data_IF_838391339378
#
_entry.id   IF_838391339378
#
_cell.length_a   1.000
_cell.length_b   1.000
_cell.length_c   1.000
_cell.angle_alpha   90.00
_cell.angle_beta   90.00
_cell.angle_gamma   90.00
#
_symmetry.space_group_name_H-M   'P 1'
#
loop_
_entity.id
_entity.type
_entity.pdbx_description
1 polymer ?
#
# COMPACT_ATOMS: atom_id res chain seq x y z
N UNK A 1 10.46 -4.52 19.72
CA UNK A 1 10.58 -3.80 18.49
C UNK A 1 11.69 -2.76 18.48
N UNK A 2 12.36 -2.64 17.66
CA UNK A 2 13.78 -1.68 17.93
C UNK A 2 14.00 -0.62 16.68
N UNK A 3 13.06 -0.76 16.01
CA UNK A 3 13.32 0.51 15.28
C UNK A 3 11.29 1.12 15.44
N UNK A 4 11.29 2.45 15.24
CA UNK A 4 10.06 2.72 15.73
C UNK A 4 8.68 2.90 14.43
N UNK A 5 9.00 2.13 13.60
CA UNK A 5 8.24 2.41 12.46
C UNK A 5 7.02 2.48 13.11
N UNK A 6 6.17 3.55 11.93
CA UNK A 6 5.20 3.72 12.10
C UNK A 6 4.11 2.90 10.47
N UNK A 7 2.82 2.23 11.08
CA UNK A 7 2.73 1.47 10.09
C UNK A 7 0.57 2.67 10.23
N UNK A 8 0.18 2.59 8.76
CA UNK A 8 -0.21 3.76 8.08
C UNK A 8 -2.14 2.73 8.23
N UNK A 9 -3.17 2.97 8.17
CA UNK A 9 -4.28 2.17 8.07
C UNK A 9 -4.78 2.87 6.81
N UNK A 10 -5.05 2.10 5.59
CA UNK A 10 -5.60 2.86 4.55
C UNK A 10 -6.47 3.76 4.49
N UNK A 11 -7.34 3.63 5.14
CA UNK A 11 -8.75 4.34 5.66
C UNK A 11 -8.73 5.28 6.74
N UNK A 12 -7.95 5.19 7.36
CA UNK A 12 -7.93 6.14 8.80
C UNK A 12 -7.10 7.10 8.65
N UNK A 13 -6.05 6.54 8.19
CA UNK A 13 -4.87 7.72 8.10
C UNK A 13 -5.59 8.41 6.83
N UNK A 14 -5.79 9.97 7.46
CA UNK A 14 -6.16 10.67 6.13
C UNK A 14 -5.04 11.36 5.50
N UNK A 15 -3.60 11.51 5.95
CA UNK A 15 -2.57 11.79 4.70
C UNK A 15 -2.47 10.13 4.11
N UNK A 16 -2.02 10.71 2.66
CA UNK A 16 -2.54 10.30 1.50
C UNK A 16 -3.48 8.84 1.50
N UNK A 17 -4.51 9.18 1.76
CA UNK A 17 -5.51 8.39 1.90
C UNK A 17 -6.48 8.52 0.41
N UNK A 18 -6.47 8.86 -0.40
CA UNK A 18 -6.57 9.38 -1.74
C UNK A 18 -5.70 8.02 -2.84
N UNK A 19 -4.71 7.85 -2.13
CA UNK A 19 -4.02 6.84 -2.88
C UNK A 19 -3.87 5.12 -2.16
N UNK A 20 -3.55 5.77 -0.78
CA UNK A 20 -3.70 4.18 0.03
C UNK A 20 -4.92 3.82 -0.03
N UNK A 21 -6.16 4.13 -0.08
CA UNK A 21 -7.63 3.61 -0.09
C UNK A 21 -7.16 2.80 -1.93
N UNK A 22 -7.37 3.28 -2.99
CA UNK A 22 -7.31 3.18 -4.26
C UNK A 22 -6.48 1.40 -4.28
N UNK A 23 -4.41 2.04 -3.73
CA UNK A 23 -4.33 1.02 -4.21
C UNK A 23 -4.50 -0.48 -3.10
N UNK A 24 -5.06 -0.27 -1.65
CA UNK A 24 -5.60 -1.51 -1.00
C UNK A 24 -6.57 -2.29 -2.40
N UNK A 25 -7.43 -1.40 -2.64
CA UNK A 25 -8.39 -2.11 -2.95
C UNK A 25 -8.44 -2.66 -4.62
N UNK A 26 -7.05 -2.16 -5.51
CA UNK A 26 -6.24 -3.06 -6.12
C UNK A 26 -5.58 -3.98 -6.32
N UNK A 27 -5.03 -4.14 -4.87
CA UNK A 27 -4.40 -5.05 -4.34
C UNK A 27 -5.04 -6.27 -4.20
N UNK A 28 -6.46 -6.29 -3.57
CA UNK A 28 -7.91 -6.85 -3.43
C UNK A 28 -8.05 -7.29 -4.70
N UNK A 29 -8.31 -6.64 -6.20
CA UNK A 29 -9.01 -7.10 -6.95
C UNK A 29 -7.06 -7.45 -7.95
N UNK A 30 -6.02 -7.53 -7.39
CA UNK A 30 -5.26 -8.48 -8.38
C UNK A 30 -5.03 -9.95 -7.35
N UNK A 31 -5.36 -9.66 -6.38
CA UNK A 31 -5.35 -11.57 -5.51
C UNK A 31 -6.47 -12.12 -5.98
N UNK A 32 -7.62 -11.42 -6.01
CA UNK A 32 -8.76 -12.66 -6.65
C UNK A 32 -8.47 -12.57 -8.26
N UNK A 33 -8.33 -11.81 -9.13
CA UNK A 33 -7.57 -11.98 -10.25
C UNK A 33 -6.46 -13.25 -10.22
N UNK A 34 -5.35 -13.19 -9.27
CA UNK A 34 -4.68 -14.10 -9.34
C UNK A 34 -5.26 -15.91 -9.00
N UNK A 35 -6.23 -15.45 -8.03
CA UNK A 35 -6.90 -16.95 -7.35
C UNK A 35 -8.26 -17.70 -8.85
N UNK A 36 -8.41 -16.45 -9.76
CA UNK A 36 -9.01 -17.12 -10.85
C UNK A 36 -8.66 -17.55 -12.10
N UNK A 37 -7.28 -17.07 -11.74
CA UNK A 37 -6.20 -17.81 -12.78
C UNK A 37 -5.36 -19.16 -12.66
N UNK A 38 -5.84 -19.78 -11.73
CA UNK A 38 -5.13 -20.46 -11.29
C UNK A 38 -3.31 -20.02 -10.55
N UNK A 39 -3.48 -18.76 -10.19
CA UNK A 39 -1.91 -18.24 -9.05
C UNK A 39 -0.94 -18.54 -10.35
N UNK A 40 -1.20 -18.74 -11.90
CA UNK A 40 -0.63 -18.36 -13.11
C UNK A 40 0.71 -17.65 -12.98
N UNK A 41 2.18 -17.98 -13.32
CA UNK A 41 2.95 -17.44 -12.78
C UNK A 41 3.29 -16.40 -13.87
N UNK A 42 2.65 -16.29 -15.28
CA UNK A 42 2.92 -15.81 -16.20
C UNK A 42 1.96 -14.89 -16.11
N UNK A 43 0.83 -14.80 -15.45
CA UNK A 43 -0.06 -13.75 -15.28
C UNK A 43 0.47 -12.32 -14.72
N UNK A 44 -0.25 -11.49 -15.33
CA UNK A 44 0.19 -10.38 -15.28
C UNK A 44 -0.29 -9.64 -13.68
N UNK A 45 -0.94 -10.46 -12.91
CA UNK A 45 -2.63 -10.42 -11.47
C UNK A 45 -0.70 -10.30 -10.66
N UNK A 46 0.45 -11.00 -10.63
CA UNK A 46 1.58 -11.30 -10.11
C UNK A 46 2.49 -10.12 -9.19
N UNK A 47 2.30 -9.80 -10.74
CA UNK A 47 3.55 -7.91 -10.99
C UNK A 47 2.30 -6.44 -9.96
N UNK A 48 1.16 -6.81 -10.30
CA UNK A 48 0.24 -6.11 -9.92
C UNK A 48 0.49 -6.52 -8.27
N UNK A 49 0.12 -7.28 -7.76
CA UNK A 49 0.17 -7.67 -6.16
C UNK A 49 1.22 -7.57 -6.05
N UNK A 50 2.65 -7.75 -6.45
CA UNK A 50 4.00 -7.27 -6.36
C UNK A 50 3.92 -5.93 -5.98
N UNK A 51 3.84 -4.92 -7.22
CA UNK A 51 3.91 -3.45 -6.97
C UNK A 51 3.53 -2.54 -5.62
N UNK A 52 1.84 -3.53 -5.65
CA UNK A 52 1.01 -2.62 -4.30
C UNK A 52 1.20 -3.50 -3.10
N UNK A 53 1.93 -4.14 -2.75
CA UNK A 53 2.58 -5.02 -1.69
C UNK A 53 3.46 -3.89 -1.18
N UNK A 54 4.59 -4.02 -2.13
CA UNK A 54 6.06 -3.13 -2.11
C UNK A 54 4.84 -1.81 -1.47
N UNK A 55 4.17 -1.09 -2.18
CA UNK A 55 3.78 0.26 -1.30
C UNK A 55 3.17 0.02 -0.22
N UNK A 56 2.13 -0.88 -0.27
CA UNK A 56 1.41 -0.95 1.57
C UNK A 56 2.34 -1.21 2.49
N UNK A 57 3.45 -2.06 2.40
CA UNK A 57 4.49 -2.15 3.16
C UNK A 57 5.11 -1.05 3.60
N UNK A 58 5.28 0.16 2.72
CA UNK A 58 6.60 0.52 2.66
C UNK A 58 5.55 2.04 2.80
N UNK A 59 4.44 2.81 2.50
CA UNK A 59 3.90 3.56 2.62
C UNK A 59 3.82 4.87 4.18
N UNK A 60 4.18 3.93 4.85
CA UNK A 60 4.16 4.19 6.63
C UNK A 60 5.62 4.30 6.75
N UNK A 61 6.38 4.26 6.82
CA UNK A 61 8.02 4.22 6.48
C UNK A 61 8.29 5.45 5.43
N UNK A 62 7.32 6.12 4.35
CA UNK A 62 7.86 6.62 3.57
C UNK A 62 7.08 8.04 4.33
N UNK A 63 5.91 7.97 5.25
CA UNK A 63 5.37 9.13 5.60
C UNK A 63 6.04 9.62 6.86
N UNK A 64 6.79 8.75 7.34
CA UNK A 64 7.97 9.45 7.98
C UNK A 64 9.46 10.06 7.99
N UNK A 65 9.62 9.75 6.62
CA UNK A 65 10.66 10.61 6.16
C UNK A 65 10.29 11.61 5.50
N UNK A 66 8.90 11.36 5.08
CA UNK A 66 8.79 12.97 4.32
C UNK A 66 7.84 13.59 5.77
N UNK A 67 7.89 14.58 6.59
CA UNK A 67 6.81 15.11 7.25
C UNK A 67 5.62 15.79 6.71
N UNK A 68 4.43 15.82 7.06
CA UNK A 68 3.59 16.48 7.01
C UNK A 68 4.43 18.05 6.78
N UNK A 69 4.10 19.12 6.39
CA UNK A 69 4.37 20.70 6.54
C UNK A 69 3.71 21.43 8.03
N UNK A 70 4.03 21.19 8.93
CA UNK A 70 3.63 21.63 9.80
C UNK A 70 3.03 23.56 9.56
N UNK A 71 1.88 24.18 9.31
CA UNK A 71 1.44 25.42 9.22
C UNK A 71 1.89 25.59 10.24
N UNK A 72 2.78 26.65 10.77
CA UNK A 72 3.11 27.51 11.63
C UNK A 72 1.97 28.34 11.24
N UNK A 73 0.85 28.48 11.74
CA UNK A 73 0.73 29.97 12.33
C UNK A 73 0.61 30.65 13.31
#
# INVERSE_FOLDING_TARGET
MFVPVKFIHPVRTERWRVISLPVTAAWTIFAGWAAWVEFDTQSWAHWGLIVTSVYLVFAGVAQQIFPARRRHR
#
